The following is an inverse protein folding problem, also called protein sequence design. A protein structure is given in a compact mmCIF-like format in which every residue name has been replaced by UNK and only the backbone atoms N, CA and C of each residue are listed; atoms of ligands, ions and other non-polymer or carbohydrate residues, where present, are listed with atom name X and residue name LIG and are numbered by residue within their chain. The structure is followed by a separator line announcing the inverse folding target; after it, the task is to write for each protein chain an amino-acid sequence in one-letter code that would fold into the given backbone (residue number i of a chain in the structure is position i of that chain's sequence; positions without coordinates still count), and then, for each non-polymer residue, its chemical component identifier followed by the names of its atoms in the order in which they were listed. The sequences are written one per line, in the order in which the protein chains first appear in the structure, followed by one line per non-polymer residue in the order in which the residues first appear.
data_IF_834864915123
#
_entry.id   IF_834864915123
#
_cell.length_a   1.000
_cell.length_b   1.000
_cell.length_c   1.000
_cell.angle_alpha   90.00
_cell.angle_beta   90.00
_cell.angle_gamma   90.00
#
_symmetry.space_group_name_H-M   'P 1'
#
loop_
_entity.id
_entity.type
_entity.pdbx_description
1 polymer ?
#
# COMPACT_ATOMS: atom_id res chain seq x y z
N UNK A 1 16.53 -48.98 7.26
CA UNK A 1 16.36 -47.94 5.58
C UNK A 1 14.70 -47.59 5.86
N UNK A 2 14.34 -45.96 5.58
CA UNK A 2 13.24 -45.68 5.59
C UNK A 2 12.26 -45.87 4.51
N UNK A 3 11.60 -46.57 4.22
CA UNK A 3 10.66 -47.19 3.13
C UNK A 3 10.07 -45.83 2.23
N UNK A 4 9.93 -46.32 1.13
CA UNK A 4 9.73 -45.63 -0.30
C UNK A 4 8.46 -44.84 0.60
N UNK A 5 7.58 -45.56 0.75
CA UNK A 5 6.01 -44.99 0.77
C UNK A 5 6.76 -44.18 2.35
N UNK A 6 7.13 -44.02 3.23
CA UNK A 6 7.37 -43.46 4.49
C UNK A 6 7.88 -41.67 3.61
N UNK A 7 8.89 -41.77 2.92
CA UNK A 7 9.35 -41.15 2.11
C UNK A 7 8.39 -40.73 1.64
N UNK A 8 7.57 -40.57 0.74
CA UNK A 8 6.62 -40.02 -0.41
C UNK A 8 5.57 -40.06 0.98
N UNK A 9 4.97 -40.22 1.39
CA UNK A 9 3.73 -39.18 2.24
C UNK A 9 4.31 -38.41 3.45
N UNK A 10 5.74 -38.31 3.60
CA UNK A 10 6.57 -36.91 3.92
C UNK A 10 6.32 -36.11 3.21
N UNK A 11 6.64 -36.54 1.52
CA UNK A 11 6.53 -35.28 0.65
C UNK A 11 4.82 -34.60 0.18
N UNK A 12 3.88 -35.48 0.28
CA UNK A 12 2.86 -35.34 -0.02
C UNK A 12 2.46 -34.48 1.53
N UNK A 13 2.56 -34.57 2.45
CA UNK A 13 2.41 -33.73 3.66
C UNK A 13 3.09 -32.61 4.01
N UNK A 14 4.04 -32.31 3.67
CA UNK A 14 5.07 -31.12 3.36
C UNK A 14 4.57 -30.33 1.91
N UNK A 15 4.36 -31.04 0.75
CA UNK A 15 3.25 -30.44 -0.44
C UNK A 15 2.11 -29.77 0.04
N UNK A 16 1.16 -30.58 0.69
CA UNK A 16 -0.18 -29.86 1.11
C UNK A 16 -0.24 -28.80 2.24
N UNK A 17 1.05 -28.44 3.07
CA UNK A 17 1.38 -27.74 3.92
C UNK A 17 2.04 -26.21 3.18
N UNK A 18 2.60 -26.62 2.40
CA UNK A 18 3.41 -24.85 1.93
C UNK A 18 2.10 -24.95 0.88
N UNK A 19 1.22 -25.73 -0.06
CA UNK A 19 0.27 -25.06 -1.01
C UNK A 19 -1.01 -24.72 -0.43
N UNK A 20 -1.49 -24.91 0.76
CA UNK A 20 -2.35 -24.15 1.78
C UNK A 20 -2.26 -22.60 1.75
N UNK A 21 -0.49 -21.90 2.23
CA UNK A 21 -0.15 -21.08 2.47
C UNK A 21 0.21 -20.21 1.57
N UNK A 22 -0.64 -20.53 -0.13
CA UNK A 22 -0.54 -19.56 -1.19
C UNK A 22 -1.99 -19.31 -1.67
N UNK A 23 -3.20 -19.59 -0.97
CA UNK A 23 -4.05 -19.52 -1.58
C UNK A 23 -5.55 -19.19 -0.89
N UNK A 24 -5.10 -18.03 -0.26
CA UNK A 24 -6.04 -16.63 0.73
C UNK A 24 -6.86 -16.25 -0.46
N UNK A 25 -8.22 -16.26 -0.85
CA UNK A 25 -8.85 -15.27 -1.84
C UNK A 25 -8.85 -14.36 -0.73
N UNK A 26 -8.15 -13.01 -1.28
CA UNK A 26 -8.28 -11.74 -1.12
C UNK A 26 -9.23 -11.32 -1.60
N UNK A 27 -10.74 -11.43 -0.54
CA UNK A 27 -11.83 -10.68 -1.08
C UNK A 27 -11.82 -9.52 -0.06
N UNK A 28 -11.73 -8.44 -0.98
CA UNK A 28 -11.50 -6.83 -0.44
C UNK A 28 -12.59 -6.51 -1.39
N UNK A 29 -13.84 -6.16 -1.16
CA UNK A 29 -14.49 -5.18 -1.77
C UNK A 29 -14.03 -4.33 -2.92
N UNK A 30 -14.18 -4.28 -4.33
CA UNK A 30 -14.14 -2.69 -5.03
C UNK A 30 -14.63 -1.33 -4.29
N UNK A 31 -13.51 -0.61 -4.08
CA UNK A 31 -13.78 0.85 -3.80
C UNK A 31 -13.69 1.66 -4.75
N UNK A 32 -14.28 2.22 -5.25
CA UNK A 32 -14.25 2.94 -6.50
C UNK A 32 -13.61 3.94 -5.75
N UNK A 33 -12.41 5.00 -6.95
CA UNK A 33 -11.39 6.05 -6.76
C UNK A 33 -12.66 7.13 -6.71
N UNK A 34 -12.89 7.58 -5.66
CA UNK A 34 -13.61 8.64 -5.42
C UNK A 34 -12.30 10.16 -5.65
N UNK A 35 -12.32 9.94 -7.10
CA UNK A 35 -11.15 11.26 -7.66
C UNK A 35 -12.02 12.76 -7.16
N UNK A 36 -11.09 13.10 -5.88
CA UNK A 36 -11.00 14.63 -5.47
C UNK A 36 -11.65 15.41 -6.61
N UNK A 37 -12.86 16.37 -6.63
CA UNK A 37 -13.57 17.26 -7.51
C UNK A 37 -13.45 18.40 -6.04
N UNK A 38 -12.61 18.59 -5.79
CA UNK A 38 -12.69 19.97 -5.26
C UNK A 38 -11.74 21.63 -6.26
N UNK A 39 -12.78 22.20 -6.62
CA UNK A 39 -12.47 23.41 -7.75
C UNK A 39 -11.67 23.96 -6.59
N UNK A 40 -10.19 24.41 -6.14
CA UNK A 40 -9.86 26.06 -5.40
C UNK A 40 -8.85 26.25 -6.73
N UNK A 41 -8.45 27.71 -6.45
CA UNK A 41 -7.84 28.35 -8.03
C UNK A 41 -6.67 27.67 -7.58
N UNK A 42 -5.64 27.71 -8.74
CA UNK A 42 -4.22 27.00 -9.21
C UNK A 42 -2.98 28.18 -8.28
N UNK A 43 -2.72 27.32 -7.27
CA UNK A 43 -1.05 28.45 -7.01
C UNK A 43 0.01 28.65 -7.94
N UNK A 44 0.30 29.16 -8.41
CA UNK A 44 1.08 29.75 -9.23
C UNK A 44 2.67 29.05 -8.55
N UNK A 45 3.15 28.16 -9.52
CA UNK A 45 4.76 27.61 -8.86
C UNK A 45 5.96 28.34 -9.57
N UNK A 46 6.58 29.06 -9.15
CA UNK A 46 7.41 29.98 -9.48
C UNK A 46 8.59 28.81 -10.04
N UNK A 47 9.40 29.11 -11.31
CA UNK A 47 10.18 28.10 -12.10
C UNK A 47 10.97 29.02 -12.03
N UNK A 48 12.03 28.39 -11.16
CA UNK A 48 13.41 29.09 -11.50
C UNK A 48 14.43 28.29 -12.73
N UNK A 49 14.91 29.22 -13.24
CA UNK A 49 15.54 29.49 -14.36
C UNK A 49 17.05 28.54 -14.08
N UNK A 50 16.90 27.22 -14.71
CA UNK A 50 18.45 26.39 -14.78
C UNK A 50 19.10 27.59 -16.12
N UNK A 51 19.82 27.81 -15.97
CA UNK A 51 21.05 28.77 -17.15
C UNK A 51 21.79 27.34 -17.26
N UNK A 52 22.03 26.59 -18.66
CA UNK A 52 22.64 25.78 -19.48
C UNK A 52 23.70 26.91 -20.09
N UNK A 53 24.93 26.23 -19.26
CA UNK A 53 26.48 26.68 -20.11
C UNK A 53 26.40 26.34 -21.00
N UNK A 54 26.56 27.12 -22.39
CA UNK A 54 26.58 26.77 -24.22
C UNK A 54 28.05 26.29 -23.79
N UNK A 55 28.30 25.19 -24.50
CA UNK A 55 29.60 24.54 -24.86
C UNK A 55 29.59 24.86 -26.45
N UNK A 56 30.78 25.69 -27.11
CA UNK A 56 30.23 25.45 -28.51
C UNK A 56 31.96 24.62 -29.20
N UNK A 57 30.94 23.90 -30.08
CA UNK A 57 32.39 23.27 -30.90
C UNK A 57 31.53 22.64 -31.99
N UNK A 58 31.64 23.86 -33.35
CA UNK A 58 31.54 24.23 -34.68
C UNK A 58 32.36 22.78 -35.24
N UNK A 59 31.76 21.78 -36.29
CA UNK A 59 32.29 21.31 -37.10
C UNK A 59 31.15 20.83 -38.16
N UNK A 60 31.33 21.31 -39.18
CA UNK A 60 30.60 20.66 -40.55
C UNK A 60 29.64 19.60 -40.81
N UNK A 61 28.69 21.10 -41.95
CA UNK A 61 28.19 20.45 -43.61
C UNK A 61 27.94 19.15 -43.24
N UNK A 62 26.17 18.62 -44.29
CA UNK A 62 25.83 18.25 -45.44
C UNK A 62 24.51 18.20 -44.90
N UNK A 63 23.54 19.20 -46.09
CA UNK A 63 22.81 19.02 -47.11
C UNK A 63 21.60 18.16 -47.69
N UNK A 64 20.81 18.55 -47.91
CA UNK A 64 19.39 18.59 -48.91
C UNK A 64 18.18 18.65 -48.53
N UNK A 65 17.22 19.79 -48.68
CA UNK A 65 16.39 20.11 -49.35
C UNK A 65 14.60 19.39 -49.03
N UNK A 66 13.68 20.28 -48.87
CA UNK A 66 12.30 20.45 -48.81
C UNK A 66 11.14 20.37 -50.29
N UNK A 67 10.37 19.54 -49.80
CA UNK A 67 8.89 19.71 -50.71
C UNK A 67 7.33 19.61 -49.97
N UNK A 68 6.60 20.76 -49.74
CA UNK A 68 5.39 21.59 -50.10
C UNK A 68 4.47 21.25 -51.22
N UNK A 69 3.16 21.46 -51.39
CA UNK A 69 2.08 20.90 -50.57
C UNK A 69 1.18 20.74 -51.48
N UNK A 70 -0.27 20.05 -51.33
CA UNK A 70 -1.77 20.26 -51.96
C UNK A 70 -2.54 19.60 -51.11
N UNK A 71 -3.37 20.42 -51.15
CA UNK A 71 -5.12 21.04 -50.98
C UNK A 71 -5.91 19.91 -50.37
N UNK A 72 -6.91 20.49 -49.68
CA UNK A 72 -8.30 20.58 -49.63
C UNK A 72 -8.78 19.73 -48.95
N UNK A 73 -10.10 19.39 -47.64
CA UNK A 73 -11.29 20.38 -47.78
C UNK A 73 -11.88 20.71 -47.02
N UNK A 74 -12.64 21.76 -46.56
CA UNK A 74 -13.36 22.03 -45.40
C UNK A 74 -14.61 21.94 -45.61
N UNK A 75 -15.31 21.10 -44.62
CA UNK A 75 -17.29 21.68 -44.24
C UNK A 75 -17.07 21.97 -43.16
N UNK A 76 -18.55 22.97 -43.44
CA UNK A 76 -19.27 23.71 -42.03
C UNK A 76 -19.90 23.17 -41.53
N UNK A 77 -20.05 23.69 -40.48
CA UNK A 77 -21.69 23.36 -39.56
C UNK A 77 -22.63 24.81 -39.51
N UNK A 78 -23.59 24.92 -40.46
CA UNK A 78 -25.03 25.43 -39.98
C UNK A 78 -25.73 25.05 -38.55
N UNK A 79 -26.30 26.09 -38.11
CA UNK A 79 -27.13 26.19 -36.69
C UNK A 79 -28.57 26.12 -37.22
N UNK A 80 -29.23 25.60 -36.72
CA UNK A 80 -30.59 25.54 -35.62
C UNK A 80 -31.81 24.92 -34.97
N UNK A 81 -32.16 25.20 -34.17
CA UNK A 81 -33.66 24.45 -33.46
C UNK A 81 -34.52 25.26 -33.85
N UNK A 82 -36.18 25.15 -33.78
CA UNK A 82 -36.84 24.77 -32.18
C UNK A 82 -37.59 23.70 -32.37
N UNK A 83 -38.11 23.26 -31.06
CA UNK A 83 -39.82 22.65 -30.68
C UNK A 83 -39.67 22.49 -29.18
N UNK A 84 -40.63 22.96 -28.80
CA UNK A 84 -40.85 23.17 -27.12
C UNK A 84 -42.19 22.65 -26.84
N UNK A 85 -42.18 21.40 -25.79
CA UNK A 85 -43.31 21.22 -24.78
C UNK A 85 -42.66 20.71 -23.20
N UNK A 86 -42.94 21.72 -22.59
CA UNK A 86 -42.83 20.88 -21.40
C UNK A 86 -44.32 20.30 -20.58
N UNK A 87 -44.22 19.63 -19.80
CA UNK A 87 -44.85 19.52 -18.89
C UNK A 87 -44.57 18.27 -17.39
N UNK A 88 -43.74 18.95 -16.15
CA UNK A 88 -44.01 19.09 -14.92
C UNK A 88 -45.10 18.38 -14.06
N UNK A 89 -45.34 17.47 -13.24
CA UNK A 89 -44.53 17.51 -11.86
C UNK A 89 -45.19 16.06 -10.81
N UNK A 90 -44.35 15.77 -10.30
CA UNK A 90 -44.80 15.44 -8.43
C UNK A 90 -43.59 14.67 -7.80
N UNK A 91 -43.09 15.26 -6.49
CA UNK A 91 -42.53 13.96 -5.52
C UNK A 91 -43.54 13.91 -4.69
N UNK A 92 -42.96 13.05 -3.82
CA UNK A 92 -43.53 13.01 -2.37
C UNK A 92 -42.53 12.15 -1.72
N UNK A 93 -42.28 12.65 -0.50
CA UNK A 93 -40.66 12.73 0.43
C UNK A 93 -41.27 12.26 1.79
N UNK A 94 -41.52 10.93 2.24
CA UNK A 94 -41.62 10.36 3.72
C UNK A 94 -41.99 10.63 5.29
N UNK A 95 -42.17 9.81 6.12
CA UNK A 95 -41.12 9.11 7.22
C UNK A 95 -41.53 8.27 7.44
N UNK A 96 -40.60 7.97 8.65
CA UNK A 96 -40.08 6.56 9.40
C UNK A 96 -41.49 6.17 10.31
N UNK A 97 -40.99 4.95 10.79
CA UNK A 97 -41.75 4.49 11.97
C UNK A 97 -41.76 2.97 12.59
N UNK A 98 -41.09 2.62 13.90
CA UNK A 98 -41.02 1.50 14.00
C UNK A 98 -41.99 1.03 15.01
N UNK A 99 -42.40 -0.36 15.23
CA UNK A 99 -42.89 -1.23 16.38
C UNK A 99 -43.33 -2.71 15.61
N UNK A 100 -42.82 -3.44 16.04
CA UNK A 100 -42.77 -4.76 16.96
C UNK A 100 -43.91 -5.49 17.25
N UNK A 101 -43.75 -7.11 16.62
CA UNK A 101 -44.58 -8.19 17.29
C UNK A 101 -45.79 -8.17 17.36
N UNK A 102 -46.53 -8.97 16.75
CA UNK A 102 -47.43 -9.75 17.17
C UNK A 102 -47.34 -11.26 16.31
N UNK A 103 -47.20 -12.33 17.65
CA UNK A 103 -47.27 -13.89 16.88
C UNK A 103 -49.23 -14.15 16.99
N UNK A 104 -49.39 -14.31 15.94
CA UNK A 104 -50.56 -15.41 16.08
C UNK A 104 -50.31 -16.82 15.59
N UNK A 105 -50.56 -17.44 16.42
CA UNK A 105 -50.85 -19.37 16.01
C UNK A 105 -52.14 -19.29 16.35
N UNK A 106 -53.02 -20.61 15.60
CA UNK A 106 -53.64 -21.07 14.72
C UNK A 106 -54.83 -21.43 14.86
N UNK A 107 -55.19 -21.56 13.43
CA UNK A 107 -57.21 -21.52 13.73
C UNK A 107 -57.29 -22.67 12.46
N UNK A 108 -57.42 -24.06 12.50
CA UNK A 108 -57.54 -24.75 11.38
C UNK A 108 -58.35 -24.94 10.38
N UNK A 109 -58.05 -25.42 9.49
CA UNK A 109 -58.70 -26.37 8.38
C UNK A 109 -57.87 -27.30 7.82
N UNK A 110 -59.40 -28.32 7.10
CA UNK A 110 -58.99 -29.33 7.10
C UNK A 110 -57.91 -29.80 5.90
N UNK A 111 -57.10 -31.17 6.24
CA UNK A 111 -56.06 -31.65 4.93
C UNK A 111 -56.18 -31.58 3.83
N UNK A 112 -55.63 -30.70 2.74
CA UNK A 112 -56.20 -30.59 1.57
C UNK A 112 -55.15 -29.90 0.46
N UNK A 113 -53.91 -30.40 -0.08
CA UNK A 113 -52.87 -30.64 -0.82
C UNK A 113 -53.10 -28.87 -1.30
N UNK A 114 -51.90 -28.11 -0.40
CA UNK A 114 -51.40 -27.36 -0.82
C UNK A 114 -49.94 -27.58 -0.78
N UNK A 115 -49.70 -28.05 -1.55
CA UNK A 115 -48.46 -28.37 -2.49
C UNK A 115 -48.57 -26.76 -3.32
N UNK A 116 -48.48 -25.38 -2.49
CA UNK A 116 -47.41 -24.61 -2.95
C UNK A 116 -46.35 -24.93 -3.80
N UNK A 117 -46.47 -23.86 -5.23
CA UNK A 117 -44.82 -23.99 -5.75
C UNK A 117 -43.63 -23.64 -5.01
N UNK A 118 -44.44 -22.72 -4.39
CA UNK A 118 -43.35 -21.87 -3.20
C UNK A 118 -43.19 -22.60 -1.85
N UNK A 119 -43.70 -23.72 -1.77
CA UNK A 119 -43.79 -24.58 -0.55
C UNK A 119 -42.36 -25.84 -1.42
N UNK A 120 -42.63 -25.99 -2.48
CA UNK A 120 -41.68 -27.16 -3.24
C UNK A 120 -40.33 -26.41 -3.23
N UNK A 121 -40.85 -25.19 -3.24
CA UNK A 121 -38.81 -24.40 -4.03
C UNK A 121 -38.55 -24.36 -2.65
N UNK A 122 -39.23 -23.31 -1.80
CA UNK A 122 -38.37 -23.61 -0.21
C UNK A 122 -37.92 -24.95 0.06
N UNK A 123 -39.03 -26.36 -0.27
CA UNK A 123 -38.45 -27.43 0.45
C UNK A 123 -36.94 -27.39 -0.44
N UNK A 124 -37.02 -27.44 -1.88
CA UNK A 124 -35.70 -27.72 -2.72
C UNK A 124 -34.84 -26.91 -1.92
N UNK A 125 -34.88 -25.56 -1.76
CA UNK A 125 -33.81 -24.55 -1.97
C UNK A 125 -33.22 -25.53 -0.18
N UNK A 126 -34.00 -25.39 0.86
CA UNK A 126 -33.77 -26.37 1.95
C UNK A 126 -32.85 -27.78 1.74
N UNK A 127 -32.98 -28.12 1.21
CA UNK A 127 -32.82 -29.62 0.26
C UNK A 127 -31.10 -29.25 -0.14
N UNK A 128 -30.92 -28.23 -1.29
CA UNK A 128 -29.96 -28.06 -1.73
C UNK A 128 -29.03 -27.07 -1.02
N UNK A 129 -29.87 -26.63 0.36
CA UNK A 129 -28.60 -25.61 0.91
C UNK A 129 -28.44 -27.14 2.11
N UNK A 130 -29.27 -28.10 2.47
CA UNK A 130 -28.31 -29.18 3.64
C UNK A 130 -27.37 -30.27 2.47
N UNK A 131 -27.94 -30.52 1.41
CA UNK A 131 -26.74 -30.92 0.43
C UNK A 131 -25.32 -29.94 0.21
N UNK A 132 -25.29 -28.51 -0.20
CA UNK A 132 -24.20 -28.10 -0.14
C UNK A 132 -23.87 -27.76 1.31
N UNK A 133 -24.07 -28.10 2.59
CA UNK A 133 -23.80 -28.16 3.78
C UNK A 133 -22.69 -29.55 3.94
N UNK A 134 -23.25 -30.44 3.61
CA UNK A 134 -23.10 -31.56 3.10
C UNK A 134 -21.31 -31.72 2.65
N UNK A 135 -21.24 -31.05 1.31
CA UNK A 135 -20.07 -30.85 0.55
C UNK A 135 -18.86 -30.43 1.14
N UNK A 136 -19.11 -29.84 2.59
CA UNK A 136 -17.44 -29.61 3.54
C UNK A 136 -17.81 -30.59 4.92
N UNK A 137 -17.00 -31.24 5.51
CA UNK A 137 -16.45 -32.19 6.41
C UNK A 137 -17.64 -31.67 7.64
N UNK A 138 -18.69 -32.63 7.80
CA UNK A 138 -20.18 -32.57 8.40
C UNK A 138 -19.46 -31.71 10.62
N UNK A 139 -19.82 -30.86 10.83
CA UNK A 139 -20.34 -30.66 12.27
C UNK A 139 -20.86 -30.02 12.53
N UNK A 140 -22.21 -30.52 12.68
CA UNK A 140 -23.07 -30.14 13.41
C UNK A 140 -23.16 -28.76 14.35
N UNK A 141 -24.28 -27.68 14.19
CA UNK A 141 -23.42 -26.88 15.10
C UNK A 141 -23.76 -27.31 16.51
N UNK A 142 -24.25 -28.05 16.63
CA UNK A 142 -25.11 -28.80 18.03
C UNK A 142 -23.50 -29.77 18.50
N UNK A 143 -22.52 -29.99 17.89
CA UNK A 143 -22.00 -30.68 17.44
C UNK A 143 -20.54 -30.14 18.80
N UNK A 144 -20.38 -31.10 19.88
CA UNK A 144 -19.23 -30.14 20.98
C UNK A 144 -17.67 -29.55 20.58
N UNK A 145 -17.17 -30.56 19.12
CA UNK A 145 -16.29 -29.80 19.09
C UNK A 145 -16.31 -28.56 18.19
N UNK A 146 -17.69 -28.28 18.13
CA UNK A 146 -17.51 -27.03 17.13
C UNK A 146 -17.97 -25.77 17.91
N UNK A 147 -18.64 -26.32 19.06
CA UNK A 147 -19.14 -25.62 20.16
C UNK A 147 -17.18 -25.22 20.84
N UNK A 148 -17.11 -26.51 20.84
CA UNK A 148 -15.19 -25.63 21.81
C UNK A 148 -14.64 -24.77 21.12
N UNK A 149 -14.53 -25.15 19.42
CA UNK A 149 -13.93 -24.10 18.77
C UNK A 149 -14.22 -23.00 18.62
N UNK A 150 -16.11 -22.66 19.06
CA UNK A 150 -16.21 -21.42 18.72
C UNK A 150 -16.05 -20.58 20.35
N UNK A 151 -15.99 -21.43 21.35
CA UNK A 151 -15.58 -20.73 22.63
C UNK A 151 -14.19 -20.35 22.39
N UNK A 152 -13.09 -21.60 22.36
CA UNK A 152 -11.94 -20.68 21.70
C UNK A 152 -11.80 -19.36 20.82
N UNK A 153 -12.29 -19.62 19.78
CA UNK A 153 -12.39 -18.31 19.15
C UNK A 153 -13.25 -16.96 19.91
N UNK A 154 -13.99 -17.18 20.44
CA UNK A 154 -14.38 -16.14 21.74
C UNK A 154 -13.35 -15.78 22.63
N UNK A 155 -12.77 -16.51 23.36
CA UNK A 155 -11.77 -16.34 24.40
C UNK A 155 -10.43 -15.91 23.43
N UNK A 156 -9.92 -16.15 22.94
CA UNK A 156 -9.35 -15.51 21.36
C UNK A 156 -9.61 -14.24 21.19
N UNK A 157 -11.06 -13.50 20.62
CA UNK A 157 -11.19 -12.71 20.44
C UNK A 157 -11.16 -11.92 21.77
N UNK A 158 -11.49 -12.06 23.19
CA UNK A 158 -11.26 -11.58 24.13
C UNK A 158 -10.01 -11.05 24.69
N UNK A 159 -9.30 -12.24 24.28
CA UNK A 159 -7.57 -11.61 24.55
C UNK A 159 -7.36 -10.58 23.49
N UNK A 160 -7.51 -10.96 22.45
CA UNK A 160 -7.23 -9.68 21.80
C UNK A 160 -7.59 -8.63 22.16
N UNK A 161 -9.06 -8.55 22.60
CA UNK A 161 -9.55 -7.03 22.77
C UNK A 161 -9.20 -6.70 24.53
N UNK A 162 -8.41 -7.33 25.64
CA UNK A 162 -8.09 -7.18 26.52
C UNK A 162 -6.24 -6.73 26.76
N UNK A 163 -5.54 -7.05 25.56
CA UNK A 163 -4.52 -6.55 24.86
C UNK A 163 -4.45 -5.45 24.28
N UNK A 164 -5.76 -5.21 23.27
CA UNK A 164 -6.04 -3.79 23.12
C UNK A 164 -6.37 -2.80 23.60
N UNK A 165 -7.35 -2.64 24.76
CA UNK A 165 -7.35 -2.26 25.96
C UNK A 165 -6.22 -1.60 26.90
N UNK A 166 -5.60 -2.27 27.22
CA UNK A 166 -3.83 -2.87 27.97
C UNK A 166 -3.59 -1.75 27.03
N UNK A 167 -3.34 -1.80 25.71
CA UNK A 167 -2.25 -0.99 24.92
C UNK A 167 -2.26 0.49 24.79
N UNK A 168 -4.20 0.74 24.90
CA UNK A 168 -4.88 1.91 24.98
C UNK A 168 -4.46 2.61 26.07
N UNK A 169 -4.26 1.95 27.03
CA UNK A 169 -4.42 2.11 28.87
C UNK A 169 -2.98 2.84 28.40
N UNK A 170 -1.81 1.98 28.67
CA UNK A 170 -0.66 2.65 28.34
C UNK A 170 0.08 3.37 27.66
N UNK A 171 -0.58 3.57 26.02
CA UNK A 171 -0.26 5.19 25.70
C UNK A 171 -1.34 6.03 26.29
N UNK A 172 -2.57 6.03 26.79
CA UNK A 172 -3.14 7.03 27.52
C UNK A 172 -2.31 7.64 28.64
N UNK A 173 -1.83 6.66 29.40
CA UNK A 173 -0.67 6.80 30.40
C UNK A 173 0.70 7.46 30.31
N UNK A 174 1.27 6.74 29.11
CA UNK A 174 2.46 7.65 28.50
C UNK A 174 2.24 9.15 27.61
N UNK A 175 0.95 9.38 27.33
CA UNK A 175 0.31 10.60 27.02
C UNK A 175 0.56 11.54 28.04
N UNK A 176 -0.23 10.67 29.43
CA UNK A 176 -0.23 11.49 30.50
C UNK A 176 0.72 12.05 31.67
N UNK A 177 2.02 11.51 31.01
CA UNK A 177 3.16 11.52 31.74
C UNK A 177 3.36 10.54 33.35
N UNK A 178 2.18 10.00 33.44
CA UNK A 178 2.22 9.10 34.39
C UNK A 178 2.46 7.39 34.74
N UNK A 179 3.56 7.69 35.18
CA UNK A 179 4.44 6.47 35.30
C UNK A 179 3.62 5.35 36.56
N UNK A 180 3.19 4.15 35.65
CA UNK A 180 2.31 3.51 36.75
C UNK A 180 3.82 2.38 37.16
N UNK A 181 4.25 2.83 38.15
CA UNK A 181 4.58 2.21 39.34
C UNK A 181 3.23 1.57 40.42
N UNK A 182 3.22 0.63 40.49
CA UNK A 182 1.91 -0.38 41.82
C UNK A 182 2.68 -0.06 42.80
N UNK A 183 2.53 1.43 43.66
CA UNK A 183 3.02 2.02 45.24
C UNK A 183 1.23 1.06 46.16
N UNK A 184 2.16 0.45 47.03
CA UNK A 184 0.92 0.14 47.86
C UNK A 184 0.66 1.22 48.94
N UNK A 185 -0.87 1.28 49.03
CA UNK A 185 -1.40 2.08 50.23
C UNK A 185 -0.50 2.42 51.22
N UNK A 186 -0.40 3.68 51.64
CA UNK A 186 -0.76 4.44 53.58
C UNK A 186 -1.62 5.41 52.93
N UNK A 187 -3.03 5.54 53.09
CA UNK A 187 -3.99 6.99 53.83
C UNK A 187 -3.65 7.27 55.08
N UNK A 188 -3.70 8.38 55.59
CA UNK A 188 -4.43 8.74 56.43
C UNK A 188 -3.89 10.14 56.27
N UNK A 189 -5.33 11.13 56.71
CA UNK A 189 -6.10 12.63 56.30
C UNK A 189 -6.12 13.32 58.01
N UNK A 190 -6.57 14.66 57.72
CA UNK A 190 -5.63 15.96 57.65
C UNK A 190 -6.17 16.42 58.72
N UNK A 191 -6.95 18.11 59.04
CA UNK A 191 -6.12 19.73 58.45
C UNK A 191 -5.94 20.87 59.69
N UNK A 192 -6.35 21.77 59.89
CA UNK A 192 -6.01 22.83 58.82
C UNK A 192 -5.71 23.98 59.31
N UNK A 193 -5.26 25.26 58.10
CA UNK A 193 -5.54 26.90 58.37
C UNK A 193 -5.48 27.54 56.72
N UNK A 194 -6.41 28.00 56.29
CA UNK A 194 -6.43 28.77 55.21
C UNK A 194 -6.41 30.57 56.06
N UNK A 195 -6.39 31.89 55.18
CA UNK A 195 -6.59 31.84 54.09
C UNK A 195 -5.48 33.48 53.47
N UNK A 196 -5.55 33.87 52.29
CA UNK A 196 -5.22 35.31 51.78
C UNK A 196 -5.59 35.43 50.25
N UNK A 197 -6.27 36.13 50.28
CA UNK A 197 -6.72 37.14 48.84
C UNK A 197 -5.64 37.68 47.38
N UNK A 198 -5.82 37.61 46.21
CA UNK A 198 -5.20 38.59 45.64
C UNK A 198 -4.62 37.84 44.55
N UNK A 199 -4.71 38.06 43.04
CA UNK A 199 -4.93 38.95 41.94
C UNK A 199 -5.78 38.22 40.98
N UNK A 200 -6.19 39.17 40.13
CA UNK A 200 -7.21 39.30 38.95
C UNK A 200 -6.23 38.87 38.13
N UNK A 201 -6.71 38.43 37.10
CA UNK A 201 -6.23 37.95 35.86
C UNK A 201 -5.94 39.22 35.06
N UNK A 202 -5.00 39.29 34.73
CA UNK A 202 -3.85 40.43 33.90
C UNK A 202 -3.50 39.55 32.42
N UNK A 203 -4.36 38.98 32.04
CA UNK A 203 -4.29 38.14 30.68
C UNK A 203 -5.18 39.18 29.64
N UNK A 204 -5.27 40.22 29.75
CA UNK A 204 -5.81 41.53 28.75
C UNK A 204 -4.43 41.33 27.87
N UNK A 205 -4.50 40.19 26.35
CA UNK A 205 -3.73 40.60 25.18
C UNK A 205 -3.72 41.66 24.18
N UNK A 206 -3.50 42.65 24.86
CA UNK A 206 -3.21 43.77 23.75
C UNK A 206 -2.59 43.28 22.38
N UNK A 207 -3.22 43.61 22.08
CA UNK A 207 -2.59 43.35 20.03
C UNK A 207 -2.30 44.39 19.40
N UNK A 208 -1.17 44.63 20.40
CA UNK A 208 -0.02 45.75 19.47
C UNK A 208 1.30 45.92 20.24
N UNK A 209 1.76 44.79 20.20
CA UNK A 209 3.52 44.76 20.25
C UNK A 209 3.91 43.46 19.91
N UNK A 210 4.14 43.37 18.88
CA UNK A 210 5.26 42.23 18.14
C UNK A 210 6.86 42.76 18.89
N UNK A 211 6.77 42.03 19.86
CA UNK A 211 8.02 41.83 20.48
C UNK A 211 8.63 40.93 19.51
N UNK A 212 8.98 41.10 18.80
CA UNK A 212 9.92 40.20 18.05
C UNK A 212 11.09 39.90 18.81
N UNK A 213 10.92 38.98 19.71
CA UNK A 213 11.86 38.59 20.67
C UNK A 213 12.88 38.12 19.89
N UNK A 214 14.02 38.58 20.47
CA UNK A 214 15.80 38.13 20.01
C UNK A 214 15.78 36.70 19.80
N UNK A 215 15.13 35.96 19.10
CA UNK A 215 15.52 35.21 18.01
C UNK A 215 16.37 35.84 17.41
N UNK A 216 17.34 36.50 17.13
CA UNK A 216 18.27 36.94 16.38
C UNK A 216 19.04 36.11 15.64
N UNK A 217 18.60 36.70 14.41
CA UNK A 217 19.40 36.09 12.86
C UNK A 217 20.82 35.37 12.86
N UNK A 218 20.47 34.76 14.08
CA UNK A 218 22.42 34.16 14.32
C UNK A 218 22.92 33.74 13.02
N UNK A 219 24.51 34.86 12.82
CA UNK A 219 24.68 34.83 11.93
C UNK A 219 25.79 33.51 11.42
N UNK A 220 25.05 33.21 9.99
CA UNK A 220 25.39 31.59 9.60
C UNK A 220 26.82 31.33 10.28
N UNK A 221 27.90 31.94 10.39
CA UNK A 221 29.11 31.96 11.32
C UNK A 221 29.02 31.35 12.67
N UNK A 222 28.19 32.14 13.10
CA UNK A 222 27.84 31.52 15.02
C UNK A 222 27.12 30.06 15.32
N UNK A 223 25.97 30.29 13.92
CA UNK A 223 25.60 28.90 13.94
C UNK A 223 26.48 27.20 13.60
N UNK A 224 27.52 27.74 12.88
CA UNK A 224 28.40 26.86 12.32
C UNK A 224 29.48 27.07 13.81
N UNK A 225 29.61 27.79 14.51
CA UNK A 225 30.21 27.82 15.85
C UNK A 225 29.44 27.05 16.66
N UNK A 226 28.32 27.19 16.46
CA UNK A 226 27.47 26.27 17.73
C UNK A 226 27.55 24.57 17.24
N UNK A 227 27.23 24.70 16.08
CA UNK A 227 27.23 22.96 15.35
C UNK A 227 29.21 22.22 15.97
N UNK A 228 29.65 23.15 15.57
CA UNK A 228 31.06 22.68 15.95
C UNK A 228 31.10 22.52 17.35
N UNK A 229 30.95 23.23 18.25
CA UNK A 229 30.85 22.97 19.76
C UNK A 229 29.83 21.71 20.00
N UNK A 230 28.91 21.71 19.90
CA UNK A 230 28.24 20.58 19.49
C UNK A 230 29.12 19.21 19.77
N UNK A 231 29.78 19.34 18.45
CA UNK A 231 30.41 18.18 17.97
C UNK A 231 31.64 17.78 18.94
N UNK A 232 31.18 16.52 20.17
CA UNK A 232 31.78 15.98 21.25
C UNK A 232 33.55 15.24 20.89
N UNK A 233 34.63 16.17 21.23
CA UNK A 233 36.06 15.97 20.41
C UNK A 233 36.73 16.42 19.10
N UNK A 234 35.36 17.16 18.49
CA UNK A 234 35.76 17.33 17.28
C UNK A 234 35.54 16.04 16.22
N UNK A 235 34.58 15.10 16.54
CA UNK A 235 34.79 13.95 15.82
C UNK A 235 33.64 14.08 15.45
N UNK A 236 32.71 13.95 14.10
CA UNK A 236 31.21 13.90 13.83
C UNK A 236 30.84 12.07 14.08
N UNK A 237 29.82 11.97 14.50
CA UNK A 237 29.40 10.90 14.91
C UNK A 237 28.78 10.02 13.69
N UNK A 238 29.45 8.89 13.95
CA UNK A 238 28.80 8.38 12.43
C UNK A 238 27.39 7.31 12.66
N UNK A 239 27.11 7.81 12.24
CA UNK A 239 25.14 7.83 12.59
C UNK A 239 24.87 7.88 11.19
N UNK A 240 23.52 7.36 11.08
CA UNK A 240 22.23 7.43 10.53
C UNK A 240 22.29 6.07 9.43
N UNK A 241 21.38 6.16 8.19
CA UNK A 241 21.46 4.88 7.48
C UNK A 241 22.09 5.12 5.92
N UNK A 242 23.62 6.53 5.66
CA UNK A 242 23.48 6.82 4.91
C UNK A 242 25.00 5.62 4.40
N UNK A 243 24.70 4.49 4.30
CA UNK A 243 26.11 3.62 4.10
C UNK A 243 27.15 4.09 3.41
N UNK A 244 26.91 4.51 2.16
CA UNK A 244 27.76 5.21 1.47
C UNK A 244 28.63 6.28 2.21
N UNK A 245 27.82 7.39 2.74
CA UNK A 245 28.68 8.39 3.25
C UNK A 245 29.13 7.97 4.48
N UNK A 246 28.67 6.71 5.30
CA UNK A 246 29.38 6.53 6.39
C UNK A 246 30.75 5.35 6.04
N UNK A 247 30.78 4.58 4.99
CA UNK A 247 31.88 3.96 4.72
C UNK A 247 33.39 4.87 3.97
N UNK A 248 32.72 5.88 3.29
CA UNK A 248 33.73 7.00 2.94
C UNK A 248 33.90 7.38 4.50
N UNK A 249 33.64 7.75 5.07
CA UNK A 249 34.04 8.33 6.71
C UNK A 249 34.41 7.44 7.07
N UNK A 250 34.49 6.20 7.69
CA UNK A 250 35.38 5.40 8.14
C UNK A 250 36.52 5.34 7.14
N UNK A 251 36.83 4.68 6.20
CA UNK A 251 38.36 5.32 4.94
C UNK A 251 38.55 6.43 5.13
N UNK A 252 38.34 7.41 5.26
CA UNK A 252 39.03 8.68 5.36
C UNK A 252 39.39 8.81 6.63
N UNK A 253 38.87 8.44 7.79
CA UNK A 253 39.61 8.11 8.73
C UNK A 253 40.35 7.05 9.19
N UNK A 254 40.72 5.87 8.58
CA UNK A 254 41.63 5.00 8.72
C UNK A 254 42.48 5.41 7.79
N UNK A 255 42.82 6.08 6.99
CA UNK A 255 43.42 6.50 5.57
C UNK A 255 44.18 7.72 6.58
N UNK A 256 43.52 8.47 7.38
CA UNK A 256 44.42 9.91 8.12
C UNK A 256 45.00 9.21 9.67
N UNK A 257 44.64 8.41 9.82
CA UNK A 257 45.20 7.33 10.92
C UNK A 257 46.87 6.44 10.22
N UNK A 258 46.58 5.76 9.51
CA UNK A 258 47.74 5.37 8.38
C UNK A 258 48.57 6.29 8.14
N UNK A 259 48.35 7.50 7.65
CA UNK A 259 49.55 8.49 7.07
C UNK A 259 49.99 8.89 8.76
N UNK A 260 48.96 9.05 10.01
CA UNK A 260 49.81 9.79 10.89
C UNK A 260 50.30 8.58 11.69
N UNK A 261 50.43 7.49 11.55
CA UNK A 261 51.46 6.27 11.64
C UNK A 261 52.51 6.20 11.14
N UNK A 262 52.76 6.23 9.74
CA UNK A 262 53.92 6.55 8.62
C UNK A 262 54.51 7.90 9.27
N UNK A 263 53.97 8.91 10.13
CA UNK A 263 54.70 10.34 10.44
C UNK A 263 55.22 9.99 11.34
N UNK A 264 54.44 9.41 12.73
CA UNK A 264 54.86 9.53 14.08
C UNK A 264 53.40 8.82 14.88
N UNK A 265 53.98 7.12 15.25
CA UNK A 265 53.31 6.39 15.97
C UNK A 265 52.99 7.17 17.08
N UNK A 266 53.47 7.69 17.79
CA UNK A 266 52.79 8.16 19.41
C UNK A 266 51.52 9.04 19.58
N UNK A 267 51.73 10.22 17.80
CA UNK A 267 50.32 10.70 17.60
C UNK A 267 49.70 10.02 17.11
N UNK A 268 49.28 8.87 16.68
CA UNK A 268 48.49 8.19 15.75
C UNK A 268 47.79 7.28 16.97
N UNK A 269 48.51 6.71 18.18
CA UNK A 269 48.07 6.10 19.54
C UNK A 269 47.29 7.28 20.51
N UNK A 270 47.50 8.38 20.58
CA UNK A 270 46.96 9.49 21.14
C UNK A 270 45.29 9.49 20.35
N UNK A 271 45.57 10.02 18.97
CA UNK A 271 44.09 9.86 18.17
C UNK A 271 43.14 9.08 18.16
N UNK A 272 43.60 7.74 18.16
CA UNK A 272 43.00 6.39 18.34
C UNK A 272 42.45 6.45 19.37
N UNK A 273 42.92 6.89 20.40
CA UNK A 273 42.35 6.95 22.31
C UNK A 273 41.17 7.84 22.25
N UNK A 274 41.45 9.05 21.44
CA UNK A 274 40.46 9.90 21.21
C UNK A 274 39.39 9.72 20.78
N UNK A 275 39.66 8.63 19.36
CA UNK A 275 38.27 8.41 18.48
C UNK A 275 37.70 6.67 19.51
N UNK A 276 38.07 6.47 20.26
CA UNK A 276 37.67 5.46 21.23
C UNK A 276 37.29 5.96 22.10
N UNK A 277 37.67 7.15 23.11
CA UNK A 277 36.82 7.49 24.17
C UNK A 277 35.41 8.62 23.75
N UNK A 278 35.95 9.07 22.64
CA UNK A 278 34.62 9.90 21.78
C UNK A 278 33.54 9.03 21.57
N UNK A 279 33.68 7.91 20.98
CA UNK A 279 32.83 6.77 20.53
C UNK A 279 32.20 6.58 21.82
N UNK A 280 32.65 6.29 23.03
CA UNK A 280 32.03 6.10 24.18
C UNK A 280 31.23 6.65 24.70
N UNK A 281 31.90 8.29 24.16
CA UNK A 281 30.75 8.77 25.11
C UNK A 281 29.54 8.98 24.05
N UNK A 282 29.62 9.38 22.66
CA UNK A 282 28.78 8.89 21.88
C UNK A 282 27.43 8.12 22.27
N UNK A 283 27.93 6.74 22.23
CA UNK A 283 27.25 5.60 22.97
C UNK A 283 26.58 5.65 24.23
N UNK A 284 26.85 6.32 25.18
CA UNK A 284 26.43 5.96 26.29
C UNK A 284 25.45 7.43 26.29
N UNK A 285 25.53 8.35 25.40
CA UNK A 285 24.33 9.34 24.73
C UNK A 285 23.28 8.82 24.07
N UNK A 286 23.63 7.87 23.85
CA UNK A 286 22.82 6.64 23.06
C UNK A 286 22.49 6.53 21.84
N UNK A 287 23.54 7.31 21.06
CA UNK A 287 23.85 7.24 19.74
C UNK A 287 24.52 6.46 19.35
N UNK A 288 23.61 5.48 17.72
CA UNK A 288 24.09 4.41 17.58
C UNK A 288 25.50 4.56 16.28
N UNK A 289 26.62 4.55 16.17
CA UNK A 289 27.76 4.54 16.09
C UNK A 289 27.69 3.08 15.17
N UNK A 290 28.49 3.33 14.08
CA UNK A 290 28.01 2.52 13.14
C UNK A 290 29.98 2.59 12.32
N UNK A 291 30.78 1.80 13.02
CA UNK A 291 32.14 2.18 12.89
C UNK A 291 32.58 1.11 11.93
N UNK A 292 32.13 -0.06 11.89
CA UNK A 292 32.60 -1.09 11.00
C UNK A 292 32.58 -1.25 9.36
N UNK A 293 32.82 -1.23 8.60
CA UNK A 293 33.67 -1.22 7.16
C UNK A 293 32.44 -2.54 6.65
N UNK A 294 32.75 -3.70 7.20
CA UNK A 294 32.35 -5.04 6.73
C UNK A 294 30.60 -5.03 7.08
N UNK A 295 30.23 -4.54 7.90
CA UNK A 295 28.87 -4.01 8.39
C UNK A 295 28.24 -3.12 7.21
N UNK A 296 29.11 -2.35 6.91
CA UNK A 296 28.51 -0.90 6.47
C UNK A 296 28.27 -1.37 4.93
N UNK A 297 29.39 -2.38 4.34
CA UNK A 297 29.59 -2.75 2.82
C UNK A 297 28.27 -4.08 3.00
N UNK A 298 27.95 -5.00 3.92
CA UNK A 298 26.73 -5.57 3.88
C UNK A 298 25.32 -5.06 4.27
N UNK A 299 25.52 -3.94 4.57
CA UNK A 299 24.05 -3.14 4.54
C UNK A 299 24.05 -2.34 3.59
N UNK A 300 24.87 -2.07 2.46
CA UNK A 300 24.95 -1.33 1.36
C UNK A 300 24.29 -3.00 0.24
N UNK A 301 25.05 -4.03 0.42
CA UNK A 301 24.76 -5.15 -0.73
C UNK A 301 23.45 -5.38 -0.27
N UNK A 302 22.68 -5.46 0.74
CA UNK A 302 21.23 -5.95 1.21
C UNK A 302 20.28 -4.43 1.06
N UNK A 303 21.00 -3.17 1.16
CA UNK A 303 20.31 -2.18 0.32
C UNK A 303 19.90 -2.24 -0.93
N UNK A 304 20.90 -2.82 -1.71
CA UNK A 304 21.22 -2.76 -3.27
C UNK A 304 20.15 -3.80 -4.02
N UNK A 305 20.52 -5.17 -3.05
CA UNK A 305 19.47 -6.56 -2.80
C UNK A 305 18.05 -5.89 -2.83
N UNK A 306 17.59 -5.07 -1.94
CA UNK A 306 16.47 -4.85 -2.13
C UNK A 306 15.76 -3.77 -3.14
N UNK A 307 16.42 -3.37 -3.65
CA UNK A 307 16.66 -1.93 -4.97
C UNK A 307 16.24 -3.26 -6.54
N UNK A 308 17.30 -3.74 -6.16
CA UNK A 308 16.89 -4.80 -7.34
C UNK A 308 15.86 -5.85 -7.54
N UNK A 309 15.09 -6.25 -6.34
CA UNK A 309 14.29 -6.96 -6.24
C UNK A 309 12.65 -6.14 -6.45
N UNK A 310 12.72 -4.80 -5.99
CA UNK A 310 11.82 -4.03 -6.23
C UNK A 310 11.51 -3.74 -7.51
N UNK A 311 12.88 -3.87 -8.14
CA UNK A 311 13.02 -3.20 -9.88
C UNK A 311 12.52 -4.18 -10.72
N UNK A 312 12.52 -5.84 -10.36
CA UNK A 312 12.20 -6.76 -11.11
C UNK A 312 10.63 -7.33 -10.85
N UNK A 313 10.09 -6.70 -9.43
CA UNK A 313 8.97 -7.17 -9.17
C UNK A 313 8.24 -5.85 -9.83
N UNK A 314 8.39 -4.58 -10.32
CA UNK A 314 8.00 -3.88 -10.93
C UNK A 314 8.21 -4.21 -12.55
N UNK A 315 9.28 -4.30 -13.50
CA UNK A 315 9.29 -4.90 -14.22
C UNK A 315 8.31 -6.17 -14.94
N UNK A 316 8.06 -6.99 -13.66
CA UNK A 316 7.50 -7.87 -13.97
C UNK A 316 5.96 -7.85 -13.92
N UNK A 317 5.52 -6.95 -13.08
CA UNK A 317 4.04 -6.12 -13.22
C UNK A 317 3.97 -5.68 -14.80
N UNK A 318 4.75 -4.83 -14.99
CA UNK A 318 4.68 -3.82 -16.61
C UNK A 318 4.33 -4.64 -17.24
N UNK A 319 5.34 -5.78 -17.70
CA UNK A 319 5.31 -7.17 -18.84
C UNK A 319 3.65 -7.54 -18.76
N UNK A 320 3.68 -8.34 -17.38
CA UNK A 320 2.24 -8.56 -17.03
C UNK A 320 1.16 -7.86 -17.64
N UNK A 321 1.01 -6.31 -17.27
CA UNK A 321 -0.06 -5.61 -18.48
C UNK A 321 -0.03 -5.36 -19.58
N UNK A 322 1.57 -5.29 -20.15
CA UNK A 322 1.52 -5.24 -21.81
C UNK A 322 0.91 -6.90 -22.60
N UNK A 323 1.47 -7.86 -21.65
CA UNK A 323 0.98 -9.00 -21.83
C UNK A 323 -0.26 -9.41 -21.90
N UNK A 324 -1.17 -8.83 -21.18
CA UNK A 324 -2.48 -9.13 -20.85
C UNK A 324 -2.91 -8.04 -21.98
N UNK A 325 -2.60 -6.54 -22.45
CA UNK A 325 -3.25 -6.13 -23.28
C UNK A 325 -3.28 -6.90 -24.90
N UNK A 326 -1.96 -7.62 -25.35
CA UNK A 326 -2.03 -8.49 -26.23
C UNK A 326 -2.52 -9.85 -26.03
N UNK A 327 -2.40 -10.44 -25.14
CA UNK A 327 -3.65 -11.82 -25.32
C UNK A 327 -5.02 -10.80 -25.11
N UNK A 328 -5.23 -9.78 -25.24
CA UNK A 328 -6.56 -9.41 -25.84
C UNK A 328 -6.97 -8.47 -27.06
N UNK A 329 -5.86 -8.05 -27.96
CA UNK A 329 -5.43 -8.02 -29.16
C UNK A 329 -5.18 -9.45 -29.60
N UNK A 330 -4.99 -9.78 -29.57
CA UNK A 330 -4.74 -10.99 -30.48
C UNK A 330 -5.53 -12.27 -30.32
N UNK A 331 -6.19 -12.27 -28.79
CA UNK A 331 -7.84 -12.42 -28.88
C UNK A 331 -9.13 -11.92 -30.13
N UNK A 332 -9.10 -10.97 -29.84
CA UNK A 332 -9.81 -9.98 -31.17
C UNK A 332 -9.25 -10.18 -32.52
N UNK A 333 -7.91 -10.16 -32.87
CA UNK A 333 -7.69 -10.43 -34.02
C UNK A 333 -8.19 -11.82 -34.72
N UNK A 334 -7.91 -12.70 -33.72
CA UNK A 334 -8.12 -14.35 -33.81
C UNK A 334 -9.42 -14.42 -34.02
N UNK A 335 -10.69 -14.08 -33.81
CA UNK A 335 -11.77 -13.53 -33.65
C UNK A 335 -12.40 -13.17 -35.18
N UNK A 336 -11.66 -11.97 -35.07
CA UNK A 336 -11.88 -11.24 -36.74
C UNK A 336 -11.36 -12.29 -37.72
N UNK A 337 -10.48 -12.90 -37.77
CA UNK A 337 -9.96 -13.68 -39.06
C UNK A 337 -10.69 -14.71 -38.58
N UNK A 338 -11.52 -15.86 -37.44
CA UNK A 338 -12.32 -17.09 -37.73
C UNK A 338 -13.49 -16.72 -38.24
N UNK A 339 -13.76 -15.39 -37.34
CA UNK A 339 -15.84 -14.88 -38.61
C UNK A 339 -15.67 -14.71 -40.08
N UNK A 340 -14.38 -14.23 -40.72
CA UNK A 340 -13.89 -13.41 -42.01
C UNK A 340 -13.48 -14.57 -42.86
N UNK A 341 -13.03 -16.41 -42.15
CA UNK A 341 -13.41 -17.36 -42.64
C UNK A 341 -14.34 -18.01 -42.80
N UNK A 342 -15.11 -17.83 -41.81
CA UNK A 342 -16.22 -18.39 -41.99
C UNK A 342 -17.06 -17.89 -42.89
N UNK A 343 -17.38 -16.03 -42.87
CA UNK A 343 -18.11 -15.88 -43.98
C UNK A 343 -17.63 -16.66 -45.21
N UNK A 344 -16.60 -16.89 -45.67
CA UNK A 344 -16.10 -17.42 -46.56
C UNK A 344 -16.67 -18.61 -47.28
N UNK A 345 -16.42 -19.60 -46.03
CA UNK A 345 -16.83 -20.89 -45.92
C UNK A 345 -18.44 -20.86 -45.77
N UNK A 346 -18.78 -20.29 -45.40
CA UNK A 346 -20.78 -20.49 -45.22
C UNK A 346 -20.98 -19.70 -46.75
N UNK A 347 -20.31 -18.92 -48.01
CA UNK A 347 -20.40 -18.58 -49.18
C UNK A 347 -20.29 -19.78 -50.17
N UNK A 348 -19.03 -20.29 -49.97
CA UNK A 348 -18.44 -21.58 -50.53
C UNK A 348 -19.76 -22.27 -50.45
N UNK A 349 -19.69 -22.82 -49.22
CA UNK A 349 -21.04 -24.37 -48.66
C UNK A 349 -22.16 -23.58 -49.53
N UNK A 350 -22.82 -22.46 -49.45
CA UNK A 350 -23.84 -21.91 -50.34
C UNK A 350 -23.76 -22.31 -51.79
N UNK A 351 -22.83 -22.05 -52.25
CA UNK A 351 -22.24 -22.50 -53.88
C UNK A 351 -22.41 -23.79 -54.15
N UNK A 352 -21.83 -24.38 -53.22
CA UNK A 352 -21.78 -26.07 -53.06
C UNK A 352 -23.31 -26.65 -53.48
N UNK A 353 -24.22 -25.89 -51.88
CA UNK A 353 -25.79 -26.70 -52.12
C UNK A 353 -26.67 -26.23 -53.48
N UNK A 354 -26.11 -24.89 -54.25
CA UNK A 354 -26.47 -24.83 -55.36
C UNK A 354 -26.05 -25.49 -56.78
N UNK A 355 -25.16 -26.41 -56.62
CA UNK A 355 -24.45 -27.27 -57.38
C UNK A 355 -23.50 -26.47 -58.39
N UNK A 356 -22.64 -25.51 -57.86
CA UNK A 356 -21.70 -24.90 -58.37
C UNK A 356 -20.36 -25.42 -57.63
N UNK A 357 -19.73 -26.13 -58.88
CA UNK A 357 -18.17 -26.46 -58.56
C UNK A 357 -17.26 -25.42 -58.51
N UNK A 358 -16.19 -25.34 -57.04
CA UNK A 358 -15.49 -24.48 -56.92
C UNK A 358 -14.18 -25.20 -57.32
N UNK A 359 -13.37 -24.15 -57.37
CA UNK A 359 -11.88 -24.39 -57.89
C UNK A 359 -11.00 -25.50 -56.84
N UNK A 360 -11.23 -25.31 -55.53
CA UNK A 360 -10.83 -25.87 -54.30
C UNK A 360 -11.43 -27.36 -54.36
N UNK A 361 -12.18 -27.88 -54.84
CA UNK A 361 -13.08 -29.21 -55.30
C UNK A 361 -12.44 -29.57 -56.57
N UNK A 362 -12.44 -29.03 -57.60
CA UNK A 362 -11.40 -29.48 -58.48
C UNK A 362 -10.35 -30.37 -58.13
N UNK A 363 -9.22 -29.09 -57.70
CA UNK A 363 -8.31 -29.42 -57.05
C UNK A 363 -7.89 -31.08 -56.17
N UNK A 364 -8.70 -31.01 -55.31
CA UNK A 364 -8.99 -32.07 -54.91
C UNK A 364 -9.48 -33.48 -55.14
N UNK A 365 -10.17 -33.36 -56.66
CA UNK A 365 -10.42 -34.54 -57.18
C UNK A 365 -9.53 -34.62 -58.13
N UNK A 366 -8.09 -33.64 -58.57
CA UNK A 366 -6.86 -34.03 -59.27
C UNK A 366 -5.62 -34.83 -58.07
N UNK A 367 -6.12 -35.10 -57.03
CA UNK A 367 -5.14 -35.53 -56.13
C UNK A 367 -6.04 -36.72 -55.67
#
# INVERSE_FOLDING_TARGET
MASLASKDSYLQKLASKVCAQQQEPRNRPFVPFQGGRVAGPPKKRNKTNHKQISVNSNVAKHQKLPLKPNKKLAITPAQRAPGVVEQKISKATVPNGVVVETKQKPKGGKPGTKFSTVDILRQRLHEKIEESRGQGTPKDPSSEEVQKKREKRKQERERKKRKRKEFLIKKLAEKAGLEYEPEIKREEAPPPTAPAAGKRDETAIVFNKVELGDGGFLDKEQKKKEKKNRIKGGLTPLVGKNYKQLLGRVEARKAKLEELREKDEGKAKVQEEKMKWTNVLYKAEGLKIKDDENLLRASLKRKEKMRSQRKKKWTERSETVVEKMQRRQDKRRRNIQKNNKGKVEKKKDRARKRGRVLPEDLKKAQV
#
